data_IF_778507497631
#
_entry.id   IF_778507497631
#
_cell.length_a   1.000
_cell.length_b   1.000
_cell.length_c   1.000
_cell.angle_alpha   90.00
_cell.angle_beta   90.00
_cell.angle_gamma   90.00
#
_symmetry.space_group_name_H-M   'P 1'
#
loop_
_entity.id
_entity.type
_entity.pdbx_description
1 polymer ?
#
# COMPACT_ATOMS: atom_id res chain seq x y z
N UNK A 1 12.35 21.36 2.58
CA UNK A 1 11.67 21.27 4.00
C UNK A 1 11.40 20.18 4.21
N UNK A 2 12.15 19.21 4.73
CA UNK A 2 12.15 17.34 4.96
C UNK A 2 10.61 17.34 5.58
N UNK A 3 9.87 16.68 4.21
CA UNK A 3 8.64 15.83 4.97
C UNK A 3 8.82 14.55 5.40
N UNK A 4 8.45 14.53 6.64
CA UNK A 4 8.40 13.35 7.52
C UNK A 4 7.85 12.78 6.57
N UNK A 5 8.77 11.13 6.63
CA UNK A 5 8.51 9.87 6.26
C UNK A 5 7.00 9.37 5.96
N UNK A 6 6.15 9.49 7.29
CA UNK A 6 5.04 9.60 7.34
C UNK A 6 4.14 10.51 6.26
N UNK A 7 4.20 11.86 6.39
CA UNK A 7 3.87 12.48 5.37
C UNK A 7 3.65 12.33 4.02
N UNK A 8 4.87 12.02 3.37
CA UNK A 8 4.88 11.43 2.43
C UNK A 8 4.00 10.19 2.03
N UNK A 9 4.26 9.26 3.12
CA UNK A 9 3.32 8.17 2.54
C UNK A 9 1.70 8.55 3.07
N UNK A 10 1.40 9.12 3.57
CA UNK A 10 -0.16 10.07 3.51
C UNK A 10 0.00 10.63 2.63
N UNK A 11 0.24 11.30 1.59
CA UNK A 11 0.38 12.00 0.77
C UNK A 11 0.21 10.80 -0.60
N UNK A 12 0.98 9.68 -0.80
CA UNK A 12 1.17 8.85 -1.49
C UNK A 12 -0.78 7.41 -1.35
N UNK A 13 -1.31 7.86 -0.43
CA UNK A 13 -2.67 7.75 -0.08
C UNK A 13 -2.30 6.14 0.87
N UNK A 14 -1.52 6.04 1.30
CA UNK A 14 -1.60 5.10 2.83
C UNK A 14 -1.84 5.33 3.85
N UNK A 15 -2.93 4.72 4.60
CA UNK A 15 -3.53 4.97 5.57
C UNK A 15 -2.68 4.93 6.70
N UNK A 16 -1.34 5.57 6.88
CA UNK A 16 -0.74 6.03 7.89
C UNK A 16 -1.40 5.92 9.26
N UNK A 17 -2.83 6.43 9.33
CA UNK A 17 -3.36 6.76 10.44
C UNK A 17 -4.15 5.68 10.85
N UNK A 18 -3.77 4.45 10.51
CA UNK A 18 -4.48 3.41 10.89
C UNK A 18 -3.70 2.46 11.46
N UNK A 19 -2.06 2.75 11.61
CA UNK A 19 -0.99 2.06 11.65
C UNK A 19 -0.99 2.67 13.78
N UNK A 20 -0.47 1.42 14.18
CA UNK A 20 -0.13 1.34 15.88
C UNK A 20 1.28 2.13 16.07
N UNK A 21 1.56 2.59 17.16
CA UNK A 21 2.58 3.40 17.88
C UNK A 21 3.58 2.69 17.14
N UNK A 22 3.84 1.63 17.28
CA UNK A 22 5.64 0.62 16.89
C UNK A 22 5.35 0.26 15.88
N UNK A 23 4.33 0.62 14.50
CA UNK A 23 4.12 0.80 12.77
C UNK A 23 4.87 2.07 12.89
N UNK A 24 4.15 2.94 12.68
CA UNK A 24 4.35 4.19 12.71
C UNK A 24 6.11 4.51 13.04
N UNK A 25 6.75 4.10 14.39
CA UNK A 25 8.23 4.41 14.63
C UNK A 25 8.84 3.94 13.73
N UNK A 26 8.51 2.52 12.99
CA UNK A 26 9.10 1.34 12.07
C UNK A 26 9.05 2.35 10.39
N UNK A 27 8.33 2.98 9.85
CA UNK A 27 7.93 3.76 9.04
C UNK A 27 8.74 5.32 9.45
N UNK A 28 9.00 5.82 10.57
CA UNK A 28 9.64 7.01 10.70
C UNK A 28 11.25 6.65 10.47
N UNK A 29 11.81 5.68 10.79
CA UNK A 29 13.22 5.33 10.31
C UNK A 29 13.23 5.31 8.93
N UNK A 30 12.08 4.89 7.84
CA UNK A 30 12.44 5.32 6.24
C UNK A 30 13.60 6.10 6.35
N UNK A 31 14.30 5.84 5.03
CA UNK A 31 15.03 6.93 4.25
C UNK A 31 14.28 7.94 3.27
N UNK A 32 14.33 8.80 2.40
CA UNK A 32 13.49 9.44 1.82
C UNK A 32 13.76 8.14 0.22
N UNK A 33 14.69 7.80 0.27
CA UNK A 33 14.39 7.33 -0.95
C UNK A 33 13.75 5.53 -0.99
N UNK A 34 13.66 5.19 0.48
CA UNK A 34 12.91 3.85 0.68
C UNK A 34 11.71 4.65 0.52
N UNK A 35 11.01 5.81 1.19
CA UNK A 35 9.67 6.24 1.38
C UNK A 35 9.32 6.12 -0.37
N UNK A 36 10.09 6.97 -1.18
CA UNK A 36 9.85 6.97 -2.75
C UNK A 36 9.96 6.07 -3.85
N UNK A 37 10.59 4.72 -2.68
CA UNK A 37 10.02 3.04 -3.71
C UNK A 37 8.88 2.66 -2.97
N UNK A 38 8.52 2.72 -1.84
CA UNK A 38 7.17 2.44 -1.14
C UNK A 38 5.88 3.38 -1.82
N UNK A 39 6.55 4.68 -2.29
CA UNK A 39 4.83 5.24 -3.15
C UNK A 39 4.88 4.65 -4.12
N UNK A 40 6.03 4.45 -4.95
CA UNK A 40 5.79 3.99 -6.50
C UNK A 40 5.12 2.79 -6.62
N UNK A 41 5.43 1.95 -5.23
CA UNK A 41 4.84 0.61 -5.45
C UNK A 41 3.40 0.55 -5.55
N UNK A 42 2.85 1.46 -4.05
CA UNK A 42 1.62 1.65 -3.71
C UNK A 42 1.10 2.43 -5.16
N UNK A 43 1.59 3.45 -5.97
CA UNK A 43 0.75 4.10 -7.08
C UNK A 43 0.45 2.87 -8.31
N UNK A 44 1.90 2.16 -8.29
CA UNK A 44 1.49 0.85 -9.28
C UNK A 44 -0.05 0.33 -9.05
N UNK A 45 0.28 -0.64 -8.01
CA UNK A 45 -1.09 -1.00 -7.26
C UNK A 45 -2.27 -0.58 -6.83
N UNK A 46 -2.35 0.57 -6.97
CA UNK A 46 -3.72 1.61 -7.22
C UNK A 46 -4.03 1.61 -8.71
N UNK A 47 -3.28 1.95 -9.55
CA UNK A 47 -3.00 1.70 -10.85
C UNK A 47 -3.67 0.37 -11.55
N UNK A 48 -4.00 -0.57 -10.92
CA UNK A 48 -3.94 -1.95 -11.21
C UNK A 48 -5.13 -2.34 -10.40
N UNK A 49 -5.69 -1.53 -9.68
CA UNK A 49 -6.76 -2.15 -8.43
C UNK A 49 -7.93 -2.52 -9.44
N UNK A 50 -8.49 -1.39 -10.29
CA UNK A 50 -9.60 -2.00 -10.86
C UNK A 50 -9.38 -2.86 -11.38
N UNK A 51 -8.27 -3.81 -12.18
CA UNK A 51 -8.08 -4.76 -12.50
C UNK A 51 -8.37 -5.95 -11.97
N UNK A 52 -8.27 -5.99 -10.54
CA UNK A 52 -8.54 -7.19 -9.58
C UNK A 52 -9.94 -6.49 -8.94
N UNK A 53 -10.17 -5.78 -8.67
CA UNK A 53 -11.37 -5.21 -7.32
C UNK A 53 -12.76 -5.19 -8.76
N UNK A 54 -13.13 -6.45 -8.49
CA UNK A 54 -13.92 -6.96 -9.06
C UNK A 54 -13.85 -8.57 -9.52
N UNK A 55 -12.77 -9.26 -9.56
CA UNK A 55 -12.52 -10.73 -9.55
C UNK A 55 -13.34 -11.10 -8.76
N UNK A 56 -14.21 -11.41 -8.96
CA UNK A 56 -15.68 -12.61 -8.05
C UNK A 56 -15.53 -13.33 -8.75
N UNK A 57 -14.75 -14.24 -7.78
CA UNK A 57 -14.81 -15.93 -7.87
C UNK A 57 -15.31 -16.50 -9.43
N UNK A 58 -14.66 -16.50 -10.03
CA UNK A 58 -15.01 -17.21 -11.39
C UNK A 58 -13.63 -18.58 -11.41
N UNK A 59 -13.83 -19.62 -10.60
CA UNK A 59 -13.36 -21.08 -11.07
C UNK A 59 -13.47 -21.83 -10.41
N UNK A 60 -14.77 -22.59 -10.70
CA UNK A 60 -15.14 -23.87 -10.51
C UNK A 60 -15.19 -24.71 -9.15
N UNK A 61 -15.93 -24.90 -8.51
CA UNK A 61 -16.24 -25.79 -7.42
C UNK A 61 -15.93 -27.62 -8.66
N UNK A 62 -14.99 -27.88 -8.01
CA UNK A 62 -14.69 -29.30 -8.74
C UNK A 62 -15.87 -30.08 -8.28
N UNK A 63 -17.11 -30.19 -9.03
CA UNK A 63 -17.82 -31.37 -8.31
C UNK A 63 -17.49 -32.56 -9.76
N UNK A 64 -16.46 -33.76 -9.17
CA UNK A 64 -16.10 -34.82 -9.47
C UNK A 64 -17.26 -35.16 -9.55
N UNK A 65 -17.80 -35.85 -11.05
CA UNK A 65 -18.76 -36.85 -11.21
C UNK A 65 -18.42 -38.20 -11.37
#
# INVERSE_FOLDING_TARGET
MSQAPLDALRSAGTPVDLLSDSEREIFNGLSPDEVAVLGSIQARLNAVSAAVEGQVNDNQVNVLC
#
